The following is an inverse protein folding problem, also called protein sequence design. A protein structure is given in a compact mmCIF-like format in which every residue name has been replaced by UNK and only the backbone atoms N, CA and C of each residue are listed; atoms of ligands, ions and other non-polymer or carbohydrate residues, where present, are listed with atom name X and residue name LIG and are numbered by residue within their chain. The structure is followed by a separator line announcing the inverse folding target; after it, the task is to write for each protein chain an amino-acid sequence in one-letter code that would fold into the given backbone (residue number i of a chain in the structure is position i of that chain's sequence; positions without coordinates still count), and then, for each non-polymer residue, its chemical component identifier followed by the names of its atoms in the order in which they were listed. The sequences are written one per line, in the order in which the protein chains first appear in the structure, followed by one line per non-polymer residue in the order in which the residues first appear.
data_IF_982035949366
#
_entry.id   IF_982035949366
#
_cell.length_a   1.000
_cell.length_b   1.000
_cell.length_c   1.000
_cell.angle_alpha   90.00
_cell.angle_beta   90.00
_cell.angle_gamma   90.00
#
_symmetry.space_group_name_H-M   'P 1'
#
loop_
_entity.id
_entity.type
_entity.pdbx_description
1 polymer ?
#
# COMPACT_ATOMS: atom_id res chain seq x y z
N UNK A 1 -51.40 34.35 4.68
CA UNK A 1 -50.66 33.07 4.34
C UNK A 1 -48.92 33.07 3.96
N UNK A 2 -47.92 33.18 5.09
CA UNK A 2 -47.22 33.34 4.46
C UNK A 2 -46.19 31.96 5.09
N UNK A 3 -45.70 31.18 4.08
CA UNK A 3 -45.18 29.88 4.35
C UNK A 3 -44.10 30.20 4.31
N UNK A 4 -43.44 29.56 5.79
CA UNK A 4 -41.98 29.88 6.45
C UNK A 4 -41.02 28.64 5.63
N UNK A 5 -39.98 29.06 4.97
CA UNK A 5 -39.87 28.07 4.15
C UNK A 5 -38.56 27.75 5.28
N UNK A 6 -38.73 26.24 5.09
CA UNK A 6 -37.57 25.47 6.36
C UNK A 6 -36.51 25.89 5.91
N UNK A 7 -35.70 26.59 6.68
CA UNK A 7 -34.03 26.27 6.62
C UNK A 7 -33.62 25.51 5.90
N UNK A 8 -32.83 25.12 4.89
CA UNK A 8 -31.78 24.27 4.89
C UNK A 8 -30.62 24.18 6.03
N UNK A 9 -30.54 23.48 6.54
CA UNK A 9 -29.38 23.46 7.59
C UNK A 9 -27.52 23.24 6.75
N UNK A 10 -27.18 24.66 7.01
CA UNK A 10 -25.54 24.48 6.81
C UNK A 10 -25.18 22.87 6.65
N UNK A 11 -25.15 21.84 5.56
CA UNK A 11 -24.65 20.95 5.65
C UNK A 11 -23.23 21.50 6.02
N UNK A 12 -22.49 20.84 6.55
CA UNK A 12 -21.28 20.45 7.27
C UNK A 12 -20.36 20.49 5.91
N UNK A 13 -19.16 21.69 6.23
CA UNK A 13 -18.45 21.30 4.65
C UNK A 13 -17.96 19.50 5.00
N UNK A 14 -17.91 19.36 3.68
CA UNK A 14 -17.20 17.83 3.56
C UNK A 14 -15.90 17.97 4.68
N UNK A 15 -15.10 16.98 5.00
CA UNK A 15 -13.44 16.90 5.61
C UNK A 15 -12.52 17.17 4.14
N UNK A 16 -11.86 17.65 3.91
CA UNK A 16 -10.74 17.74 2.80
C UNK A 16 -9.69 18.31 3.88
N UNK A 17 -8.48 17.27 3.88
CA UNK A 17 -7.33 17.22 4.42
C UNK A 17 -6.75 18.02 3.78
N UNK A 18 -5.51 19.13 4.30
CA UNK A 18 -4.78 19.61 3.18
C UNK A 18 -3.45 18.99 2.55
N UNK A 19 -3.17 17.97 3.60
CA UNK A 19 -2.29 17.35 3.46
C UNK A 19 -2.56 15.43 3.99
N UNK A 20 -1.93 14.56 3.47
CA UNK A 20 -2.35 13.23 3.80
C UNK A 20 -0.36 12.61 4.41
N UNK A 21 -0.29 12.10 5.63
CA UNK A 21 0.86 11.80 6.56
C UNK A 21 0.47 9.77 6.97
N UNK A 22 1.37 9.25 6.12
CA UNK A 22 1.24 7.91 6.52
C UNK A 22 2.30 7.20 7.47
N UNK A 23 2.07 6.77 8.51
CA UNK A 23 3.22 5.67 8.95
C UNK A 23 2.69 4.70 9.10
N UNK A 24 4.01 3.30 9.36
CA UNK A 24 3.62 2.34 9.24
C UNK A 24 4.69 1.03 9.08
N UNK A 25 4.21 -0.18 8.89
CA UNK A 25 5.31 -1.15 8.63
C UNK A 25 4.73 -1.13 6.72
N UNK A 26 5.05 -2.56 6.00
CA UNK A 26 4.81 -3.21 5.06
C UNK A 26 3.48 -2.62 4.39
N UNK A 27 2.71 -2.54 5.24
CA UNK A 27 0.73 -2.54 4.98
C UNK A 27 0.71 -1.01 4.54
N UNK A 28 1.79 0.22 4.52
CA UNK A 28 1.77 1.75 3.94
C UNK A 28 2.84 1.46 3.35
N UNK A 29 4.20 0.90 3.50
CA UNK A 29 5.11 1.66 2.81
C UNK A 29 5.12 1.13 1.49
N UNK A 30 5.97 1.94 0.49
CA UNK A 30 6.50 1.92 -0.61
C UNK A 30 7.90 1.44 -1.26
N UNK A 31 8.10 0.45 -1.97
CA UNK A 31 9.37 0.21 -2.71
C UNK A 31 10.12 0.68 -3.91
N UNK A 32 11.23 0.48 -3.51
CA UNK A 32 12.11 1.78 -4.79
C UNK A 32 12.90 0.22 -4.93
N UNK A 33 13.54 0.02 -6.47
CA UNK A 33 14.66 -0.85 -6.79
C UNK A 33 15.22 -0.40 -7.87
N UNK A 34 16.83 -0.14 -7.23
CA UNK A 34 17.40 0.01 -8.44
C UNK A 34 17.71 -0.67 -9.30
N UNK A 35 17.55 -0.73 -10.40
CA UNK A 35 18.13 -1.37 -11.49
C UNK A 35 19.06 -1.07 -12.49
N UNK A 36 20.28 -1.57 -12.43
CA UNK A 36 20.95 -0.90 -13.40
C UNK A 36 20.67 -0.56 -14.90
N UNK A 37 20.85 0.65 -15.77
CA UNK A 37 20.08 0.67 -16.87
C UNK A 37 21.13 -0.39 -17.94
N UNK A 38 20.42 -0.01 -19.26
CA UNK A 38 21.14 -1.27 -20.33
C UNK A 38 20.92 -0.27 -21.41
N UNK A 39 21.81 -0.42 -22.14
CA UNK A 39 21.72 0.03 -24.25
C UNK A 39 20.67 -1.23 -24.40
N UNK A 40 20.61 -0.38 -25.63
CA UNK A 40 19.61 -1.24 -26.87
C UNK A 40 20.40 -2.82 -27.36
N UNK A 41 21.63 -3.20 -27.20
CA UNK A 41 22.23 -4.10 -27.44
C UNK A 41 22.84 -4.99 -26.32
N UNK A 42 21.94 -4.78 -25.08
CA UNK A 42 21.92 -5.34 -23.70
C UNK A 42 22.91 -4.77 -22.81
N UNK A 43 23.86 -4.29 -23.11
CA UNK A 43 25.32 -3.73 -22.67
C UNK A 43 24.46 -2.63 -21.21
N UNK A 44 25.73 -2.47 -19.88
CA UNK A 44 25.39 -1.56 -19.02
C UNK A 44 25.34 -0.44 -19.84
N UNK A 45 24.23 0.39 -19.56
CA UNK A 45 24.71 1.93 -20.06
C UNK A 45 25.24 3.11 -18.68
N UNK A 46 25.73 2.34 -17.78
CA UNK A 46 26.07 3.20 -16.53
C UNK A 46 24.83 4.07 -16.09
N UNK A 47 24.99 3.59 -14.49
CA UNK A 47 24.30 4.64 -13.60
C UNK A 47 22.77 3.26 -13.18
N UNK A 48 22.24 3.80 -12.70
CA UNK A 48 20.71 2.97 -12.64
C UNK A 48 19.58 3.35 -12.31
N UNK A 49 18.92 2.44 -12.89
CA UNK A 49 17.49 3.10 -12.87
C UNK A 49 16.67 2.86 -11.95
N UNK A 50 15.69 3.17 -11.25
CA UNK A 50 15.12 3.15 -10.13
C UNK A 50 13.64 3.37 -10.21
N UNK A 51 12.69 2.19 -10.39
CA UNK A 51 11.27 1.67 -10.68
C UNK A 51 10.85 1.79 -9.02
N UNK A 52 10.24 2.58 -8.66
CA UNK A 52 9.59 2.96 -7.33
C UNK A 52 8.34 2.92 -7.48
N UNK A 53 7.15 2.76 -6.48
CA UNK A 53 5.78 2.62 -6.05
C UNK A 53 5.39 1.27 -5.80
N UNK A 54 6.48 0.10 -5.70
CA UNK A 54 5.92 -1.39 -5.81
C UNK A 54 5.48 -1.40 -4.08
N UNK A 55 4.51 -2.17 -3.74
CA UNK A 55 3.64 -2.06 -2.71
C UNK A 55 4.37 -3.56 -2.14
N UNK A 56 4.24 -3.99 -0.72
CA UNK A 56 4.25 -4.96 0.12
C UNK A 56 3.02 -6.26 -0.02
N UNK A 57 2.19 -5.99 -1.14
CA UNK A 57 1.03 -6.43 -1.24
C UNK A 57 1.37 -7.44 -2.82
N UNK A 58 0.21 -7.52 -3.83
CA UNK A 58 0.37 -7.73 -5.29
C UNK A 58 0.48 -6.64 -5.81
N UNK A 59 1.58 -6.61 -6.59
CA UNK A 59 1.72 -6.03 -7.99
C UNK A 59 1.06 -6.29 -8.82
N UNK A 60 0.65 -5.23 -9.56
CA UNK A 60 -0.23 -5.66 -10.85
C UNK A 60 0.80 -5.57 -11.99
N UNK A 61 1.59 -6.79 -12.43
CA UNK A 61 2.11 -6.68 -14.02
C UNK A 61 1.63 -6.94 -14.83
N UNK A 62 1.89 -6.41 -15.78
CA UNK A 62 1.03 -6.48 -17.20
C UNK A 62 2.23 -6.11 -18.62
N UNK A 63 1.68 -7.04 -19.51
CA UNK A 63 2.65 -7.21 -20.76
C UNK A 63 1.76 -6.78 -21.82
N UNK A 64 2.35 -5.31 -22.14
CA UNK A 64 1.68 -4.69 -23.32
C UNK A 64 2.48 -4.08 -24.02
N UNK A 65 1.87 -4.31 -25.39
CA UNK A 65 2.62 -4.00 -27.22
C UNK A 65 2.03 -2.14 -26.72
N UNK A 66 2.94 -1.23 -26.91
CA UNK A 66 2.47 -0.08 -26.77
C UNK A 66 3.17 0.88 -27.94
N UNK A 67 3.16 1.90 -28.29
CA UNK A 67 3.53 3.11 -29.10
C UNK A 67 3.77 4.17 -28.27
N UNK A 68 5.11 4.83 -28.11
CA UNK A 68 5.14 5.95 -27.26
C UNK A 68 5.31 7.01 -27.86
N UNK A 69 4.77 7.88 -27.67
CA UNK A 69 4.71 9.55 -27.92
C UNK A 69 5.68 10.54 -27.19
N UNK A 70 6.86 10.07 -28.33
CA UNK A 70 8.15 11.35 -27.81
C UNK A 70 7.72 12.86 -27.82
N UNK A 71 6.96 13.20 -28.08
CA UNK A 71 6.38 14.59 -28.93
C UNK A 71 5.20 15.38 -28.37
N UNK A 72 4.96 15.62 -27.31
CA UNK A 72 3.79 16.10 -26.56
C UNK A 72 2.99 17.26 -27.19
N UNK A 73 4.01 17.60 -28.00
CA UNK A 73 2.74 19.20 -28.92
C UNK A 73 2.49 18.92 -30.67
N UNK A 74 2.31 16.68 -30.67
CA UNK A 74 1.85 16.47 -32.16
C UNK A 74 0.65 15.20 -31.64
N UNK A 75 -0.28 15.32 -30.66
CA UNK A 75 -0.89 14.43 -29.95
C UNK A 75 -1.67 13.50 -30.84
N UNK A 76 -1.52 13.97 -32.14
CA UNK A 76 -2.41 13.08 -33.24
C UNK A 76 -1.41 12.19 -33.84
N UNK A 77 0.01 12.14 -33.42
CA UNK A 77 0.70 11.18 -33.61
C UNK A 77 1.15 9.82 -33.22
N UNK A 78 0.26 9.70 -32.12
CA UNK A 78 0.23 8.35 -30.91
C UNK A 78 -1.48 7.54 -31.46
N UNK A 79 -1.14 6.92 -32.44
CA UNK A 79 -2.32 6.10 -33.06
C UNK A 79 -2.71 5.46 -32.02
N UNK A 80 -2.20 4.54 -31.58
CA UNK A 80 -2.54 2.88 -30.91
C UNK A 80 -1.60 3.09 -29.43
N UNK A 81 -2.47 2.86 -28.25
CA UNK A 81 -1.75 2.64 -27.01
C UNK A 81 -1.80 3.29 -25.91
N UNK A 82 -1.90 4.79 -26.80
CA UNK A 82 -1.85 5.86 -26.18
C UNK A 82 -1.27 5.88 -24.59
N UNK A 83 -0.30 6.00 -24.51
CA UNK A 83 0.17 6.34 -23.25
C UNK A 83 1.67 7.47 -23.42
N UNK A 84 0.97 8.46 -22.61
CA UNK A 84 1.48 9.82 -22.65
C UNK A 84 2.50 9.61 -21.57
N UNK A 85 4.11 9.60 -21.76
CA UNK A 85 5.03 10.14 -21.03
C UNK A 85 4.97 10.93 -20.46
N UNK A 86 5.39 11.34 -19.06
CA UNK A 86 5.86 12.59 -18.06
C UNK A 86 6.57 12.99 -18.70
N UNK A 87 6.92 14.21 -19.73
CA UNK A 87 8.36 14.94 -20.39
C UNK A 87 9.64 14.70 -19.77
N UNK A 88 9.50 14.59 -18.17
CA UNK A 88 10.13 14.92 -17.39
C UNK A 88 11.34 13.24 -17.25
N UNK A 89 11.05 12.47 -17.63
CA UNK A 89 11.44 10.85 -17.27
C UNK A 89 12.04 10.53 -18.65
N UNK A 90 11.60 11.07 -19.94
CA UNK A 90 12.06 10.62 -21.14
C UNK A 90 12.90 11.62 -21.59
N UNK A 91 14.03 11.47 -21.59
CA UNK A 91 15.03 12.39 -22.29
C UNK A 91 15.41 11.32 -23.40
N UNK A 92 15.28 11.56 -24.78
CA UNK A 92 15.68 10.73 -25.62
C UNK A 92 17.06 10.93 -25.80
N UNK A 93 18.10 10.56 -25.08
CA UNK A 93 19.10 10.09 -26.30
C UNK A 93 19.13 9.32 -27.18
N UNK A 94 19.77 9.07 -28.54
CA UNK A 94 19.38 8.38 -29.53
C UNK A 94 19.61 7.28 -28.94
N UNK A 95 20.78 7.19 -28.17
CA UNK A 95 21.67 5.98 -28.43
C UNK A 95 21.00 4.60 -26.66
N UNK A 96 20.64 5.66 -25.48
CA UNK A 96 20.47 5.63 -24.43
C UNK A 96 18.52 5.73 -23.83
N UNK A 97 18.02 4.92 -23.73
CA UNK A 97 16.50 4.80 -23.43
C UNK A 97 16.96 4.26 -21.78
N UNK A 98 16.18 5.48 -21.28
CA UNK A 98 15.50 4.80 -19.75
C UNK A 98 15.45 4.19 -20.20
N UNK A 99 15.46 2.60 -18.95
CA UNK A 99 14.66 1.12 -19.24
C UNK A 99 13.05 1.72 -17.95
N UNK A 100 13.31 3.14 -17.28
CA UNK A 100 12.63 3.11 -16.27
C UNK A 100 11.88 4.32 -16.35
N UNK A 101 10.75 4.74 -16.22
CA UNK A 101 9.92 5.73 -15.79
C UNK A 101 8.30 5.39 -16.09
N UNK A 102 7.64 6.35 -15.74
CA UNK A 102 6.35 6.64 -15.33
C UNK A 102 5.64 7.08 -16.72
N UNK A 103 3.99 6.82 -17.15
CA UNK A 103 3.42 6.95 -18.03
C UNK A 103 1.99 6.83 -17.82
N UNK A 104 1.28 7.78 -18.29
CA UNK A 104 -0.19 7.51 -18.09
C UNK A 104 -1.02 7.21 -19.63
N UNK A 105 -1.45 5.87 -19.21
CA UNK A 105 -3.08 5.85 -20.41
C UNK A 105 -3.31 6.75 -20.67
N UNK A 106 -4.40 7.40 -21.90
CA UNK A 106 -4.88 8.32 -22.56
C UNK A 106 -6.46 7.87 -22.27
N UNK A 107 -6.12 6.42 -23.00
CA UNK A 107 -7.66 5.98 -22.64
C UNK A 107 -8.47 5.61 -21.49
N UNK A 108 -7.51 5.00 -20.54
CA UNK A 108 -8.06 4.48 -19.16
C UNK A 108 -8.06 5.34 -17.70
N UNK A 109 -6.53 6.78 -18.11
CA UNK A 109 -6.57 7.17 -17.26
C UNK A 109 -5.15 6.21 -15.94
N UNK A 110 -5.21 5.01 -16.34
CA UNK A 110 -4.32 4.22 -15.83
C UNK A 110 -2.73 4.53 -15.53
N UNK A 111 -1.77 4.84 -14.27
CA UNK A 111 -0.63 5.02 -14.26
C UNK A 111 0.47 4.20 -14.73
N UNK A 112 1.18 3.89 -15.28
CA UNK A 112 2.05 2.73 -15.71
C UNK A 112 3.48 3.06 -15.13
N UNK A 113 4.24 1.94 -14.63
CA UNK A 113 5.89 2.10 -13.98
C UNK A 113 6.49 0.67 -15.40
N UNK A 114 7.55 1.07 -15.89
CA UNK A 114 8.36 0.44 -16.94
C UNK A 114 9.20 -0.28 -15.83
N UNK A 115 9.44 -2.00 -16.18
CA UNK A 115 9.92 -2.86 -15.42
C UNK A 115 11.34 -3.60 -16.41
N UNK A 116 11.11 -3.61 -17.68
CA UNK A 116 11.90 -3.62 -18.40
C UNK A 116 12.21 -2.96 -19.57
N UNK A 117 13.10 -3.62 -20.24
CA UNK A 117 13.82 -2.27 -21.19
C UNK A 117 13.03 -2.33 -22.08
N UNK A 118 13.19 -0.78 -22.76
CA UNK A 118 12.29 -0.16 -24.28
C UNK A 118 13.05 -0.59 -24.73
N UNK A 119 12.93 -1.67 -25.95
CA UNK A 119 13.37 -1.76 -26.97
C UNK A 119 12.81 -0.81 -28.36
N UNK A 120 14.07 0.10 -28.29
CA UNK A 120 14.09 1.04 -29.69
C UNK A 120 13.70 0.21 -31.10
N UNK A 121 12.80 0.05 -31.67
CA UNK A 121 12.75 -0.94 -33.03
C UNK A 121 13.92 -0.27 -33.95
N UNK A 122 14.47 -1.03 -34.60
CA UNK A 122 15.97 -0.73 -35.35
C UNK A 122 15.31 0.58 -36.33
N UNK A 123 13.98 1.19 -36.49
CA UNK A 123 13.95 2.54 -36.92
C UNK A 123 14.70 3.41 -36.04
N UNK A 124 15.82 4.45 -36.76
CA UNK A 124 16.02 5.77 -36.46
C UNK A 124 14.84 6.64 -35.86
N UNK A 125 15.49 6.93 -34.35
CA UNK A 125 14.70 7.95 -33.12
C UNK A 125 14.71 9.35 -34.45
N UNK A 126 15.03 9.29 -35.44
CA UNK A 126 15.28 10.89 -36.80
C UNK A 126 14.26 10.60 -37.22
N UNK A 127 13.08 9.34 -37.49
CA UNK A 127 12.28 9.22 -38.54
C UNK A 127 10.96 9.84 -38.03
N UNK A 128 11.12 10.39 -38.96
CA UNK A 128 9.46 11.98 -38.71
C UNK A 128 8.32 11.28 -38.28
N UNK A 129 8.22 10.20 -38.28
CA UNK A 129 7.03 9.70 -36.98
C UNK A 129 7.23 10.15 -35.82
N UNK A 130 8.20 10.08 -35.00
CA UNK A 130 8.67 10.70 -33.91
C UNK A 130 7.75 9.72 -32.36
N UNK A 131 7.52 8.37 -33.50
CA UNK A 131 6.75 7.25 -32.22
C UNK A 131 7.47 6.10 -31.82
N UNK A 132 7.76 5.97 -30.58
CA UNK A 132 9.05 4.62 -29.98
C UNK A 132 8.16 3.45 -30.40
N UNK A 133 8.09 2.21 -30.65
CA UNK A 133 7.51 1.23 -30.88
C UNK A 133 8.38 -0.10 -29.89
N UNK A 134 7.14 0.23 -28.66
CA UNK A 134 7.90 -1.04 -27.78
C UNK A 134 7.33 -2.54 -28.32
N UNK A 135 8.44 -3.31 -28.48
CA UNK A 135 8.13 -4.51 -29.04
C UNK A 135 7.30 -5.42 -28.05
N UNK A 136 7.11 -5.69 -26.62
CA UNK A 136 6.78 -6.68 -25.59
C UNK A 136 7.66 -6.52 -24.15
N UNK A 137 6.79 -5.35 -22.99
CA UNK A 137 7.28 -5.32 -22.35
C UNK A 137 6.35 -5.41 -21.00
N UNK A 138 7.10 -5.27 -20.09
CA UNK A 138 6.27 -5.49 -18.38
C UNK A 138 6.51 -4.33 -18.06
N UNK A 139 4.78 -4.21 -17.42
CA UNK A 139 4.83 -2.88 -16.75
C UNK A 139 4.11 -3.02 -15.55
N UNK A 140 4.24 -2.43 -14.35
CA UNK A 140 3.59 -2.44 -13.46
C UNK A 140 2.02 -1.29 -13.33
N UNK A 141 1.24 -1.64 -13.52
CA UNK A 141 0.09 -0.59 -13.53
C UNK A 141 -0.38 -0.61 -11.99
N UNK A 142 -0.11 0.63 -11.58
CA UNK A 142 0.31 1.54 -10.28
C UNK A 142 -1.00 1.86 -10.11
N UNK A 143 -2.32 2.16 -10.81
CA UNK A 143 -3.62 2.73 -10.86
C UNK A 143 -4.46 0.91 -9.85
N UNK A 144 -3.84 -0.17 -10.02
CA UNK A 144 -4.54 -1.56 -9.83
C UNK A 144 -3.81 -2.13 -8.65
N UNK A 145 -4.63 -3.20 -7.68
CA UNK A 145 -3.97 -3.59 -6.96
C UNK A 145 -3.39 -2.56 -5.93
N UNK A 146 -3.86 -1.41 -5.25
CA UNK A 146 -3.68 -0.47 -4.44
C UNK A 146 -3.44 -1.04 -2.87
N UNK A 147 -2.36 -0.35 -1.75
CA UNK A 147 -2.78 -0.30 -0.69
C UNK A 147 -3.59 0.81 0.06
N UNK A 148 -4.19 -0.07 1.07
CA UNK A 148 -5.14 1.01 1.98
C UNK A 148 -4.59 2.68 2.21
N UNK A 149 -3.75 3.04 1.90
CA UNK A 149 -3.24 4.22 1.84
C UNK A 149 -2.99 5.00 0.41
N UNK A 150 -2.98 4.31 -0.32
CA UNK A 150 -3.54 5.13 -1.56
C UNK A 150 -4.52 5.06 -1.58
N UNK A 151 -5.16 4.17 -1.46
CA UNK A 151 -7.16 3.94 -1.59
C UNK A 151 -7.52 5.82 -0.69
N UNK A 152 -6.80 5.77 0.59
CA UNK A 152 -7.37 6.98 1.41
C UNK A 152 -6.80 8.32 0.55
N UNK A 153 -5.66 8.28 -0.37
CA UNK A 153 -5.27 9.79 -0.72
C UNK A 153 -5.72 9.76 -1.79
N UNK A 154 -6.35 9.02 -2.84
CA UNK A 154 -7.21 8.82 -3.90
C UNK A 154 -8.45 9.70 -3.38
N UNK A 155 -9.09 8.66 -2.45
CA UNK A 155 -10.23 9.36 -2.01
C UNK A 155 -10.44 11.07 -1.73
N UNK A 156 -9.45 11.36 -1.36
CA UNK A 156 -9.19 12.78 -0.66
C UNK A 156 -8.58 13.52 -2.11
N UNK A 157 -8.36 13.27 -3.09
CA UNK A 157 -7.47 13.65 -4.47
C UNK A 157 -6.46 14.21 -4.21
N UNK A 158 -5.83 13.25 -3.16
CA UNK A 158 -4.28 13.14 -2.82
C UNK A 158 -3.03 12.18 -3.95
N UNK A 159 -2.09 12.06 -3.68
CA UNK A 159 -0.67 11.22 -4.18
C UNK A 159 -0.08 10.92 -3.75
N UNK A 160 0.64 9.74 -3.42
CA UNK A 160 2.06 10.08 -3.09
C UNK A 160 3.45 10.45 -3.65
N UNK A 161 4.14 10.99 -3.40
CA UNK A 161 5.45 10.81 -4.49
C UNK A 161 6.10 9.68 -4.79
N UNK A 162 6.38 8.74 -3.78
CA UNK A 162 6.70 7.68 -3.68
C UNK A 162 5.87 6.39 -4.47
N UNK A 163 4.70 6.54 -4.86
CA UNK A 163 4.65 5.54 -5.88
C UNK A 163 4.20 6.25 -7.02
N UNK A 164 3.44 5.32 -7.84
CA UNK A 164 3.36 5.63 -9.21
C UNK A 164 2.06 6.89 -9.71
N UNK A 165 1.67 7.73 -9.03
CA UNK A 165 0.42 8.71 -8.99
C UNK A 165 1.01 10.01 -8.95
N UNK A 166 1.52 9.96 -10.58
CA UNK A 166 1.73 11.74 -10.77
C UNK A 166 1.46 12.98 -10.92
N UNK A 167 0.40 12.30 -11.12
CA UNK A 167 -0.70 13.65 -11.35
C UNK A 167 -1.73 14.34 -10.21
N UNK A 168 -1.07 13.59 -8.95
CA UNK A 168 -1.41 14.17 -7.76
C UNK A 168 -0.28 14.17 -6.68
N UNK A 169 -0.44 15.33 -5.77
CA UNK A 169 0.44 15.26 -4.46
C UNK A 169 -0.24 15.48 -3.36
N UNK A 170 0.87 15.76 -1.98
CA UNK A 170 0.06 16.23 -0.76
C UNK A 170 -0.23 15.23 -0.01
N UNK A 171 0.51 13.45 -0.51
CA UNK A 171 0.45 12.63 0.53
C UNK A 171 2.10 12.36 0.66
N UNK A 172 2.22 11.58 2.09
CA UNK A 172 3.87 11.61 1.94
C UNK A 172 3.69 10.17 2.89
N UNK A 173 4.49 9.04 2.80
CA UNK A 173 4.92 8.14 3.68
C UNK A 173 6.14 7.92 4.20
N UNK A 174 6.29 8.23 5.38
CA UNK A 174 6.95 7.36 6.16
C UNK A 174 7.40 6.54 7.01
N UNK A 175 6.49 5.14 6.47
CA UNK A 175 6.03 3.88 6.90
C UNK A 175 7.01 3.41 6.02
N UNK A 176 7.99 1.82 7.10
CA UNK A 176 9.02 1.29 6.71
C UNK A 176 8.91 -0.17 6.75
N UNK A 177 8.73 -0.93 5.63
CA UNK A 177 8.94 -1.82 5.87
C UNK A 177 9.67 -2.87 6.88
N UNK A 178 9.14 -3.52 7.95
CA UNK A 178 9.42 -4.27 8.98
C UNK A 178 9.68 -3.77 10.28
N UNK A 179 8.98 -2.06 10.17
CA UNK A 179 8.93 -1.21 11.42
C UNK A 179 7.77 -2.13 12.13
N UNK A 180 8.58 -1.94 13.23
CA UNK A 180 7.55 -1.89 14.97
C UNK A 180 6.88 -0.49 15.41
N UNK A 181 6.30 -0.76 16.24
CA UNK A 181 5.47 0.28 17.01
C UNK A 181 7.14 1.08 17.47
N UNK A 182 7.76 0.70 18.32
CA UNK A 182 8.99 1.16 18.53
C UNK A 182 9.83 2.52 17.31
N UNK A 183 9.93 2.18 16.37
CA UNK A 183 10.17 2.79 14.99
C UNK A 183 9.38 4.23 14.90
N UNK A 184 7.95 4.23 15.40
CA UNK A 184 6.77 4.94 15.18
C UNK A 184 7.78 6.37 15.89
N UNK A 185 8.30 6.42 17.01
CA UNK A 185 9.00 7.76 16.92
C UNK A 185 9.57 8.10 16.06
N UNK A 186 10.69 7.63 15.02
CA UNK A 186 11.42 7.66 14.39
C UNK A 186 10.81 8.60 13.16
N UNK A 187 10.01 7.90 12.85
CA UNK A 187 8.82 8.21 11.87
C UNK A 187 8.25 9.62 11.92
N UNK A 188 7.51 10.25 13.27
CA UNK A 188 7.36 10.99 13.88
C UNK A 188 8.04 12.52 13.93
N UNK A 189 9.19 11.83 14.15
CA UNK A 189 10.07 12.75 13.94
C UNK A 189 10.51 13.44 12.79
N UNK A 190 10.84 12.48 11.77
CA UNK A 190 11.08 12.60 10.35
C UNK A 190 9.87 13.64 9.82
N UNK A 191 8.49 13.33 10.25
CA UNK A 191 7.64 14.10 9.42
C UNK A 191 7.13 15.74 10.47
N UNK A 192 7.66 15.37 11.61
CA UNK A 192 7.66 16.93 11.96
C UNK A 192 9.03 18.01 11.60
N UNK A 193 9.67 17.60 11.35
CA UNK A 193 10.81 17.97 10.93
C UNK A 193 10.76 18.52 9.71
N UNK A 194 9.89 17.77 8.94
CA UNK A 194 10.09 18.04 7.18
C UNK A 194 8.42 19.23 7.66
N UNK A 195 7.87 19.50 9.01
CA UNK A 195 6.69 20.46 8.75
C UNK A 195 5.10 19.88 8.44
N UNK A 196 5.06 18.56 8.70
CA UNK A 196 4.22 17.86 7.88
C UNK A 196 2.95 17.91 8.51
N UNK A 197 3.61 17.53 10.09
CA UNK A 197 2.46 17.18 11.15
C UNK A 197 1.78 18.77 11.68
N UNK A 198 0.86 19.19 11.34
CA UNK A 198 -0.17 20.32 11.35
C UNK A 198 -1.57 19.98 11.55
N UNK A 199 -2.26 20.83 11.91
CA UNK A 199 -3.67 20.96 11.97
C UNK A 199 -3.73 20.96 10.18
N UNK A 200 -5.14 20.39 10.01
CA UNK A 200 -5.45 20.17 8.42
C UNK A 200 -4.91 18.91 7.86
N UNK A 201 -3.65 18.37 8.48
CA UNK A 201 -3.39 17.21 7.91
C UNK A 201 -4.45 15.73 8.51
N UNK A 202 -4.56 15.11 7.37
CA UNK A 202 -4.71 13.20 8.04
C UNK A 202 -3.58 12.73 7.83
N UNK A 203 -3.34 12.06 8.91
CA UNK A 203 -2.70 10.92 9.56
C UNK A 203 -2.65 9.60 9.50
N UNK A 204 -2.53 8.51 8.91
CA UNK A 204 -3.15 7.28 8.64
C UNK A 204 -1.92 6.57 9.28
N UNK A 205 -2.39 5.71 10.22
CA UNK A 205 -1.22 4.48 11.28
C UNK A 205 -1.61 3.16 11.47
N UNK A 206 -0.63 2.40 10.49
CA UNK A 206 -1.21 0.92 10.73
C UNK A 206 0.39 0.34 11.08
N UNK A 207 0.50 -0.32 12.49
CA UNK A 207 1.36 -0.73 13.18
C UNK A 207 0.84 -1.95 14.19
N UNK A 208 2.42 -2.63 14.14
CA UNK A 208 1.99 -4.06 15.66
C UNK A 208 2.01 -5.31 14.99
N UNK A 209 1.59 -5.39 13.56
CA UNK A 209 1.95 -6.67 12.56
C UNK A 209 3.47 -7.86 13.38
N UNK A 210 4.26 -6.80 13.09
CA UNK A 210 5.71 -7.33 13.00
C UNK A 210 6.19 -7.38 15.12
N UNK A 211 5.19 -6.35 15.61
CA UNK A 211 5.65 -6.75 16.80
C UNK A 211 5.50 -8.05 17.58
N UNK A 212 3.62 -8.64 16.78
CA UNK A 212 2.85 -9.74 17.38
C UNK A 212 3.55 -10.59 16.93
N UNK A 213 4.27 -10.94 15.73
CA UNK A 213 4.73 -12.18 15.27
C UNK A 213 6.06 -12.48 15.73
N UNK A 214 6.70 -11.07 16.09
CA UNK A 214 8.50 -11.41 17.19
C UNK A 214 7.96 -11.98 18.81
N UNK A 215 6.77 -11.50 19.00
CA UNK A 215 6.43 -11.79 19.96
C UNK A 215 6.08 -13.51 20.41
N UNK A 216 4.74 -13.73 19.45
CA UNK A 216 4.56 -14.97 19.29
C UNK A 216 5.66 -16.03 19.09
N UNK A 217 7.01 -15.80 18.33
CA UNK A 217 7.89 -16.62 17.97
C UNK A 217 8.79 -16.77 19.63
N UNK A 218 8.68 -15.62 20.53
CA UNK A 218 9.64 -16.08 21.69
C UNK A 218 9.14 -17.05 22.44
N UNK A 219 10.10 -17.51 23.09
CA UNK A 219 10.07 -18.75 24.31
C UNK A 219 9.78 -18.44 25.42
N UNK A 220 8.42 -17.18 25.88
CA UNK A 220 7.99 -16.62 26.50
C UNK A 220 6.83 -17.87 26.85
N UNK A 221 6.10 -17.26 28.21
CA UNK A 221 4.83 -17.55 28.72
C UNK A 221 4.09 -17.08 27.83
N UNK A 222 2.76 -17.76 27.56
CA UNK A 222 1.59 -16.91 26.90
C UNK A 222 1.17 -16.10 28.16
N UNK A 223 1.68 -16.12 28.96
CA UNK A 223 1.02 -14.66 30.11
C UNK A 223 2.07 -13.71 29.50
N UNK A 224 3.29 -13.78 29.87
CA UNK A 224 4.51 -12.90 29.39
C UNK A 224 4.18 -12.21 28.31
N UNK A 225 3.76 -13.00 27.17
CA UNK A 225 3.36 -12.94 25.35
C UNK A 225 2.37 -12.14 25.72
N UNK A 226 1.42 -11.74 25.95
CA UNK A 226 0.12 -10.99 26.29
C UNK A 226 0.77 -9.59 27.25
N UNK A 227 1.29 -9.48 28.05
CA UNK A 227 1.43 -8.61 28.76
C UNK A 227 2.82 -7.78 27.82
N UNK A 228 3.70 -8.65 26.47
CA UNK A 228 4.00 -7.98 26.28
C UNK A 228 3.54 -6.64 24.74
N UNK A 229 2.85 -8.09 23.88
CA UNK A 229 1.34 -6.99 23.26
C UNK A 229 1.42 -6.06 23.64
N UNK A 230 0.70 -6.24 25.12
CA UNK A 230 0.24 -4.67 25.88
C UNK A 230 1.22 -3.62 25.91
N UNK A 231 2.27 -4.19 26.45
CA UNK A 231 3.40 -2.79 26.25
C UNK A 231 3.97 -2.10 24.75
N UNK A 232 3.80 -3.05 23.73
CA UNK A 232 3.87 -2.54 22.53
C UNK A 232 2.54 -1.58 22.48
N UNK A 233 1.53 -1.94 22.23
CA UNK A 233 0.35 -0.95 22.26
C UNK A 233 0.48 0.06 22.96
N UNK A 234 0.75 -0.07 24.03
CA UNK A 234 1.05 1.31 24.89
C UNK A 234 1.71 2.62 24.03
N UNK A 235 2.94 1.97 23.51
CA UNK A 235 3.81 2.29 22.73
C UNK A 235 3.23 2.89 21.68
N UNK A 236 2.29 2.00 20.57
CA UNK A 236 1.53 3.14 19.61
C UNK A 236 0.72 4.00 20.11
N UNK A 237 -0.23 3.41 21.44
CA UNK A 237 -0.94 4.59 22.11
C UNK A 237 0.10 6.14 22.35
N UNK A 238 0.67 5.72 22.53
CA UNK A 238 1.90 7.30 23.23
C UNK A 238 2.43 8.05 21.84
N UNK A 239 2.79 7.25 20.69
CA UNK A 239 3.08 7.97 19.10
C UNK A 239 2.28 8.34 18.67
N UNK A 240 0.80 7.68 18.64
CA UNK A 240 -1.09 8.43 18.33
C UNK A 240 -1.36 9.64 18.94
N UNK A 241 -0.89 9.93 20.18
CA UNK A 241 -1.34 10.94 21.29
C UNK A 241 -0.66 11.98 20.81
N UNK A 242 1.40 11.77 20.32
CA UNK A 242 1.61 12.95 20.20
C UNK A 242 1.50 13.34 18.59
N UNK A 243 0.71 12.46 17.68
CA UNK A 243 0.00 13.33 16.18
C UNK A 243 -1.27 14.03 17.09
N UNK A 244 -2.30 13.45 17.36
CA UNK A 244 -3.29 14.15 17.90
C UNK A 244 -2.72 15.61 18.55
N UNK A 245 -1.69 15.36 18.83
CA UNK A 245 -1.37 16.92 19.69
C UNK A 245 -0.93 17.90 18.70
N UNK A 246 -0.52 17.59 17.69
CA UNK A 246 -0.36 18.49 16.71
C UNK A 246 -1.53 19.08 15.74
N UNK A 247 -2.56 18.85 16.44
CA UNK A 247 -4.08 19.30 15.93
C UNK A 247 -4.16 18.24 14.40
N UNK A 248 -3.27 17.21 14.18
CA UNK A 248 -3.94 16.63 12.92
C UNK A 248 -5.08 15.47 13.32
N UNK A 249 -5.75 14.93 12.38
CA UNK A 249 -6.72 13.94 12.60
C UNK A 249 -6.22 12.44 12.07
N UNK A 250 -6.42 11.85 12.89
CA UNK A 250 -5.98 10.51 13.08
C UNK A 250 -6.92 8.91 12.06
N UNK A 251 -6.76 8.62 11.14
CA UNK A 251 -7.12 7.04 10.74
C UNK A 251 -5.98 5.83 11.44
N UNK A 252 -6.30 5.34 12.35
CA UNK A 252 -5.59 4.05 13.14
C UNK A 252 -6.34 2.78 12.95
N UNK A 253 -5.60 1.90 12.46
CA UNK A 253 -5.66 1.02 11.84
C UNK A 253 -4.98 -0.30 13.11
N UNK A 254 -5.89 -1.22 13.40
CA UNK A 254 -5.30 -2.02 14.52
C UNK A 254 -4.40 -3.17 13.78
N UNK A 255 -4.47 -3.94 14.74
CA UNK A 255 -3.82 -4.92 13.90
C UNK A 255 -4.81 -6.35 13.66
N UNK A 256 -4.62 -6.70 12.24
CA UNK A 256 -5.38 -7.90 11.82
C UNK A 256 -5.18 -8.78 12.65
N UNK A 257 -6.34 -9.94 12.98
CA UNK A 257 -6.12 -11.35 13.03
C UNK A 257 -5.30 -11.78 12.47
N UNK A 258 -3.94 -12.16 13.28
CA UNK A 258 -2.84 -13.15 12.46
C UNK A 258 -3.37 -14.17 12.64
N UNK A 259 -4.37 -14.98 14.07
CA UNK A 259 -4.23 -15.92 13.87
C UNK A 259 -5.03 -17.10 13.03
N UNK A 260 -5.65 -15.99 11.80
CA UNK A 260 -5.97 -16.71 10.51
C UNK A 260 -4.94 -16.15 9.14
N UNK A 261 -3.76 -16.26 9.55
CA UNK A 261 -2.10 -16.03 8.96
C UNK A 261 -1.67 -17.34 8.19
N UNK A 262 -1.78 -17.57 6.97
CA UNK A 262 -0.49 -18.70 6.88
C UNK A 262 0.38 -18.92 8.02
N UNK A 263 1.22 -17.80 8.19
CA UNK A 263 2.50 -18.08 9.32
C UNK A 263 2.11 -18.87 11.19
N UNK A 264 0.75 -18.37 11.31
CA UNK A 264 -0.06 -18.47 13.05
C UNK A 264 -0.21 -20.21 12.20
N UNK A 265 -0.90 -20.89 11.14
CA UNK A 265 -1.75 -21.85 10.89
C UNK A 265 -0.36 -22.72 10.79
N UNK A 266 0.57 -22.24 10.37
CA UNK A 266 1.86 -23.10 10.03
C UNK A 266 2.56 -23.98 11.32
N UNK A 267 1.97 -23.16 12.35
CA UNK A 267 3.35 -23.35 13.26
C UNK A 267 2.16 -24.34 14.81
N UNK A 268 1.01 -23.85 14.93
CA UNK A 268 0.58 -24.29 15.86
C UNK A 268 -1.25 -24.88 15.34
N UNK A 269 -1.56 -25.17 14.47
CA UNK A 269 -2.62 -25.40 13.72
C UNK A 269 -3.73 -26.29 14.67
N UNK A 270 -3.86 -25.99 15.63
CA UNK A 270 -5.16 -27.09 16.07
C UNK A 270 -6.31 -26.90 14.95
N UNK A 271 -6.79 -28.50 14.25
CA UNK A 271 -7.48 -28.58 13.54
C UNK A 271 -8.30 -27.34 13.02
N UNK A 272 -8.38 -26.70 12.00
CA UNK A 272 -9.15 -25.59 11.18
C UNK A 272 -10.79 -26.14 10.25
N UNK A 273 -10.82 -27.44 10.65
CA UNK A 273 -11.87 -28.27 10.21
C UNK A 273 -12.85 -27.82 10.59
N UNK A 274 -13.21 -26.62 11.74
CA UNK A 274 -14.59 -26.13 12.56
C UNK A 274 -14.28 -24.66 12.81
N UNK A 275 -13.98 -24.21 11.45
CA UNK A 275 -13.35 -22.93 11.81
C UNK A 275 -14.58 -21.71 11.87
N UNK A 276 -15.68 -21.97 12.22
CA UNK A 276 -17.27 -21.52 12.19
C UNK A 276 -17.03 -20.35 13.55
N UNK A 277 -16.70 -21.02 14.26
CA UNK A 277 -16.64 -20.42 15.93
C UNK A 277 -15.45 -19.37 16.71
N UNK A 278 -14.31 -20.09 16.27
CA UNK A 278 -12.67 -19.55 16.52
C UNK A 278 -11.57 -19.98 16.07
N UNK A 279 -10.92 -18.69 16.07
CA UNK A 279 -9.35 -18.67 15.15
C UNK A 279 -8.59 -19.38 15.11
N UNK A 280 -7.85 -20.19 14.36
CA UNK A 280 -7.16 -21.25 13.63
C UNK A 280 -6.11 -21.47 14.57
N UNK A 281 -5.16 -20.72 15.43
CA UNK A 281 -4.46 -20.42 16.40
C UNK A 281 -4.53 -19.81 17.44
N UNK A 282 -4.91 -20.53 18.55
CA UNK A 282 -5.58 -19.59 20.10
C UNK A 282 -4.20 -18.63 20.49
N UNK A 283 -2.99 -19.04 20.55
CA UNK A 283 -2.22 -18.34 20.93
C UNK A 283 -1.88 -16.98 20.45
N UNK A 284 -1.87 -16.71 19.24
CA UNK A 284 -1.92 -15.45 17.93
C UNK A 284 -3.19 -14.81 18.46
N UNK A 285 -4.31 -15.07 18.63
CA UNK A 285 -5.61 -14.44 18.82
C UNK A 285 -5.41 -13.97 20.08
N UNK A 286 -5.21 -14.59 21.53
CA UNK A 286 -4.56 -14.13 22.75
C UNK A 286 -4.13 -12.72 22.14
N UNK A 287 -2.71 -12.96 21.59
CA UNK A 287 -1.97 -11.96 21.73
C UNK A 287 -2.23 -10.29 20.96
N UNK A 288 -3.16 -10.90 19.53
CA UNK A 288 -3.94 -9.45 18.86
C UNK A 288 -4.91 -8.79 19.47
N UNK A 289 -5.66 -10.02 20.43
CA UNK A 289 -7.00 -9.44 21.53
C UNK A 289 -5.92 -8.40 22.16
N UNK A 290 -5.09 -9.14 23.35
CA UNK A 290 -4.56 -8.62 24.19
C UNK A 290 -4.24 -6.78 23.40
N UNK A 291 -3.25 -6.86 22.70
CA UNK A 291 -3.17 -5.64 21.91
C UNK A 291 -4.10 -4.41 21.35
N UNK A 292 -4.72 -5.27 20.58
CA UNK A 292 -5.99 -4.88 20.27
C UNK A 292 -6.68 -3.89 21.49
N UNK A 293 -7.05 -4.43 22.55
CA UNK A 293 -8.17 -4.49 23.96
C UNK A 293 -6.91 -2.79 24.79
N UNK A 294 -5.70 -3.26 24.14
CA UNK A 294 -4.93 -2.15 25.34
C UNK A 294 -5.55 -0.84 24.47
N UNK A 295 -5.63 -0.59 23.34
CA UNK A 295 -5.73 0.07 22.06
C UNK A 295 -6.88 0.85 22.00
N UNK A 296 -7.86 0.19 22.38
CA UNK A 296 -9.09 0.52 22.37
C UNK A 296 -10.13 1.23 23.70
N UNK A 297 -9.13 0.55 24.56
CA UNK A 297 -9.40 0.84 26.16
C UNK A 297 -8.70 2.05 26.50
N UNK A 298 -7.26 2.46 26.03
CA UNK A 298 -6.73 3.52 26.66
C UNK A 298 -6.96 4.66 25.46
N UNK A 299 -7.36 4.42 24.16
CA UNK A 299 -7.55 5.69 23.50
C UNK A 299 -9.01 6.23 23.78
N UNK A 300 -9.86 5.17 23.80
CA UNK A 300 -10.98 5.33 24.25
C UNK A 300 -11.51 6.10 25.64
N UNK A 301 -10.67 5.92 26.45
CA UNK A 301 -10.46 7.43 27.70
C UNK A 301 -10.74 8.45 27.03
N UNK A 302 -9.57 8.41 26.67
CA UNK A 302 -9.27 9.96 26.31
C UNK A 302 -9.51 11.05 25.16
N UNK A 303 -10.36 9.77 24.05
CA UNK A 303 -10.71 10.27 22.80
C UNK A 303 -11.76 9.74 22.38
N UNK A 304 -12.88 10.27 21.94
CA UNK A 304 -13.96 9.31 21.22
C UNK A 304 -13.23 8.62 20.05
N UNK A 305 -13.52 7.49 20.27
CA UNK A 305 -12.88 6.73 19.10
C UNK A 305 -14.38 6.85 18.09
N UNK A 306 -13.72 7.09 16.88
CA UNK A 306 -14.56 7.52 15.46
C UNK A 306 -15.03 8.96 15.71
N UNK A 307 -14.70 9.81 16.77
CA UNK A 307 -15.20 10.78 17.01
C UNK A 307 -14.10 11.77 15.79
N UNK A 308 -14.21 13.51 16.33
CA UNK A 308 -13.88 14.44 15.41
C UNK A 308 -12.01 14.41 15.30
N UNK A 309 -11.41 13.78 15.98
CA UNK A 309 -9.47 13.84 15.77
C UNK A 309 -9.18 12.53 15.41
N UNK A 310 -10.02 11.25 16.20
CA UNK A 310 -9.12 9.85 15.64
C UNK A 310 -10.52 8.65 15.15
N UNK A 311 -10.59 8.57 13.78
CA UNK A 311 -11.14 7.58 13.38
C UNK A 311 -10.66 6.04 13.83
N UNK A 312 -10.81 5.45 13.84
CA UNK A 312 -10.58 3.56 14.33
C UNK A 312 -10.96 2.42 13.16
N UNK A 313 -10.16 1.78 12.81
CA UNK A 313 -10.72 1.13 11.87
C UNK A 313 -10.16 -0.48 12.24
N UNK A 314 -11.11 -1.34 12.71
CA UNK A 314 -11.01 -2.64 13.39
C UNK A 314 -10.63 -3.97 12.31
N UNK A 315 -9.44 -4.11 12.11
CA UNK A 315 -8.81 -4.43 11.02
C UNK A 315 -8.84 -6.29 11.36
N UNK A 316 -9.05 -6.35 13.16
CA UNK A 316 -9.17 -7.69 13.59
C UNK A 316 -10.66 -8.19 13.18
N UNK A 317 -11.78 -7.48 12.97
CA UNK A 317 -12.46 -7.88 12.81
C UNK A 317 -13.11 -7.69 11.68
N UNK A 318 -12.58 -7.15 10.71
CA UNK A 318 -12.88 -7.58 8.95
C UNK A 318 -11.80 -8.55 9.15
N UNK A 319 -10.55 -8.87 9.56
CA UNK A 319 -10.24 -10.69 9.31
C UNK A 319 -11.15 -11.74 9.46
N UNK A 320 -11.52 -11.48 10.89
CA UNK A 320 -12.60 -12.42 11.58
C UNK A 320 -13.99 -12.47 10.43
N UNK A 321 -14.29 -11.64 10.10
CA UNK A 321 -15.16 -11.79 9.15
C UNK A 321 -15.00 -12.53 7.46
N UNK A 322 -13.94 -11.78 7.19
CA UNK A 322 -13.72 -12.18 6.19
C UNK A 322 -12.92 -14.23 6.11
N UNK A 323 -12.07 -14.04 6.88
CA UNK A 323 -11.69 -15.48 7.24
C UNK A 323 -12.44 -16.47 7.86
N UNK A 324 -13.58 -16.55 8.27
CA UNK A 324 -14.80 -17.11 8.37
C UNK A 324 -15.71 -17.35 7.07
N UNK A 325 -15.84 -16.57 6.46
CA UNK A 325 -16.47 -16.81 5.19
C UNK A 325 -15.95 -17.65 3.87
N UNK A 326 -16.87 -18.58 3.80
CA UNK A 326 -16.69 -19.56 2.47
C UNK A 326 -16.17 -19.33 0.89
N UNK A 327 -16.21 -17.54 1.07
CA UNK A 327 -15.75 -16.92 -0.48
C UNK A 327 -14.46 -16.77 -0.17
N UNK A 328 -14.02 -17.13 0.84
CA UNK A 328 -12.44 -16.59 0.77
C UNK A 328 -11.52 -17.86 1.34
N UNK A 329 -10.33 -17.76 1.13
CA UNK A 329 -8.87 -18.78 1.95
C UNK A 329 -8.20 -17.89 2.72
N UNK A 330 -8.10 -18.39 4.15
CA UNK A 330 -6.48 -18.14 4.59
C UNK A 330 -5.62 -18.66 4.00
N UNK A 331 -4.85 -18.46 2.83
CA UNK A 331 -3.72 -18.88 1.63
C UNK A 331 -2.88 -17.32 1.18
N UNK A 332 -1.69 -18.16 1.38
CA UNK A 332 -0.82 -16.57 0.21
C UNK A 332 -0.99 -16.60 -0.92
N UNK A 333 -1.31 -15.40 -1.43
CA UNK A 333 -1.14 -15.38 -2.87
C UNK A 333 0.28 -15.40 -3.87
N UNK A 334 1.12 -15.04 -3.12
CA UNK A 334 2.81 -15.07 -3.51
C UNK A 334 2.80 -16.56 -3.33
N UNK A 335 3.68 -16.88 -4.92
CA UNK A 335 4.76 -18.18 -4.44
C UNK A 335 5.73 -17.68 -4.23
N UNK A 336 6.84 -17.66 -3.20
CA UNK A 336 8.25 -17.10 -3.09
C UNK A 336 9.52 -18.28 -4.12
N UNK A 337 8.80 -19.04 -4.60
CA UNK A 337 9.56 -19.58 -5.78
C UNK A 337 9.67 -19.09 -6.86
N UNK A 338 8.58 -18.79 -7.28
CA UNK A 338 8.47 -17.68 -8.15
C UNK A 338 8.65 -16.07 -8.59
N UNK A 339 8.65 -15.86 -7.12
CA UNK A 339 9.35 -14.48 -6.88
C UNK A 339 10.35 -13.67 -7.30
N UNK A 340 10.37 -12.64 -8.06
CA UNK A 340 11.53 -12.29 -8.62
C UNK A 340 11.61 -10.57 -8.88
N UNK A 341 12.91 -9.96 -8.98
CA UNK A 341 12.95 -8.83 -8.78
C UNK A 341 12.49 -8.27 -10.09
N UNK A 342 12.19 -6.82 -10.44
CA UNK A 342 11.83 -6.39 -12.42
C UNK A 342 12.71 -6.52 -13.32
N UNK A 343 14.16 -7.13 -12.79
CA UNK A 343 14.87 -7.64 -14.01
C UNK A 343 14.62 -8.54 -14.51
N UNK A 344 13.86 -9.67 -13.50
CA UNK A 344 13.55 -11.35 -14.02
C UNK A 344 14.77 -11.53 -12.56
N UNK A 345 15.64 -11.66 -11.79
CA UNK A 345 16.53 -12.24 -11.17
C UNK A 345 15.53 -12.88 -10.17
N UNK A 346 15.59 -13.80 -9.72
CA UNK A 346 14.91 -14.95 -8.50
C UNK A 346 15.09 -14.34 -7.60
N UNK A 347 14.02 -13.73 -6.71
CA UNK A 347 14.37 -13.44 -5.23
C UNK A 347 12.93 -12.59 -4.04
N UNK A 348 13.24 -13.92 -3.45
CA UNK A 348 12.17 -14.36 -2.56
C UNK A 348 11.69 -13.37 -1.46
N UNK A 349 12.99 -12.64 -1.18
CA UNK A 349 13.68 -11.93 0.08
C UNK A 349 12.40 -10.42 0.51
N UNK A 350 11.59 -9.98 -0.51
CA UNK A 350 10.72 -8.99 -0.49
C UNK A 350 9.49 -9.24 -1.07
N UNK A 351 8.70 -8.92 -0.01
CA UNK A 351 7.39 -8.96 -0.79
C UNK A 351 6.61 -8.06 -2.14
N UNK A 352 7.36 -7.21 -2.39
CA UNK A 352 7.86 -6.18 -3.15
C UNK A 352 7.89 -6.39 -4.19
N UNK A 353 8.44 -7.68 -4.68
CA UNK A 353 8.46 -8.78 -5.79
C UNK A 353 7.35 -9.30 -5.65
N UNK A 354 6.23 -9.73 -5.00
CA UNK A 354 5.34 -10.81 -5.87
C UNK A 354 4.52 -9.57 -6.57
N UNK A 355 3.98 -10.24 -7.69
CA UNK A 355 3.15 -9.28 -8.88
C UNK A 355 2.25 -10.37 -9.26
N UNK A 356 1.03 -10.07 -10.34
CA UNK A 356 0.28 -10.77 -10.86
C UNK A 356 0.79 -12.06 -11.82
N UNK A 357 2.17 -12.16 -12.38
CA UNK A 357 2.82 -13.31 -12.87
C UNK A 357 3.46 -14.13 -11.55
N UNK A 358 3.39 -13.85 -10.65
CA UNK A 358 4.52 -14.91 -9.49
C UNK A 358 2.69 -15.32 -8.20
N UNK A 359 1.59 -15.63 -8.39
CA UNK A 359 0.88 -15.97 -7.56
C UNK A 359 1.15 -17.48 -7.64
N UNK A 360 0.40 -18.35 -6.83
CA UNK A 360 0.22 -19.50 -6.72
C UNK A 360 -0.90 -19.92 -7.60
N UNK A 361 -0.36 -21.47 -8.25
CA UNK A 361 -1.34 -21.72 -9.86
C UNK A 361 -2.28 -21.61 -9.13
N UNK A 362 -3.15 -21.50 -8.77
CA UNK A 362 -4.96 -21.45 -8.19
C UNK A 362 -5.20 -20.05 -7.40
N UNK A 363 -3.99 -19.02 -7.50
CA UNK A 363 -4.12 -18.03 -6.77
C UNK A 363 -5.09 -17.20 -7.77
N UNK A 364 -6.46 -17.13 -7.34
CA UNK A 364 -7.58 -15.75 -7.03
C UNK A 364 -7.13 -14.95 -6.76
N UNK A 365 -6.57 -13.61 -7.05
CA UNK A 365 -6.39 -12.02 -6.03
C UNK A 365 -7.19 -11.83 -5.68
N UNK A 366 -8.87 -12.21 -5.82
CA UNK A 366 -9.72 -11.51 -5.19
C UNK A 366 -10.62 -12.75 -3.86
N UNK A 367 -10.32 -13.88 -3.78
CA UNK A 367 -10.66 -14.57 -2.98
C UNK A 367 -9.76 -14.96 -1.67
N UNK A 368 -8.25 -14.44 -1.88
CA UNK A 368 -6.91 -14.63 -1.12
C UNK A 368 -6.90 -13.61 0.03
N UNK A 369 -6.51 -13.91 1.59
CA UNK A 369 -6.69 -12.85 2.50
C UNK A 369 -5.22 -12.50 2.81
N UNK A 370 -4.65 -13.32 2.27
CA UNK A 370 -2.96 -12.66 2.76
C UNK A 370 -2.31 -12.72 1.23
N UNK A 371 -1.21 -11.85 1.38
CA UNK A 371 -0.25 -11.75 0.05
C UNK A 371 0.83 -13.23 0.52
N UNK A 372 1.27 -12.70 1.54
CA UNK A 372 2.65 -13.74 1.76
C UNK A 372 2.32 -14.78 3.25
N UNK A 373 2.80 -15.14 4.19
CA UNK A 373 2.36 -15.68 5.13
C UNK A 373 1.96 -14.63 6.25
N UNK A 374 2.44 -13.54 6.12
CA UNK A 374 1.84 -12.95 7.58
C UNK A 374 0.78 -11.15 6.92
N UNK A 375 1.30 -10.92 5.81
CA UNK A 375 1.01 -9.73 5.32
C UNK A 375 -0.15 -9.72 4.72
N UNK A 376 -1.73 -8.94 5.04
CA UNK A 376 -2.36 -8.79 4.29
C UNK A 376 -2.66 -8.97 2.99
N UNK A 377 -3.71 -9.75 1.74
CA UNK A 377 -3.47 -9.37 0.58
C UNK A 377 -4.50 -7.82 -0.03
N UNK A 378 -4.72 -7.99 -0.99
CA UNK A 378 -4.82 -6.58 -1.80
C UNK A 378 -6.64 -6.46 -1.60
N UNK A 379 -7.60 -7.87 -1.65
CA UNK A 379 -8.55 -7.79 -0.66
C UNK A 379 -8.85 -7.41 0.86
N UNK A 380 -8.05 -7.50 1.82
CA UNK A 380 -8.44 -6.57 2.81
C UNK A 380 -7.72 -5.53 2.75
N UNK A 381 -6.66 -5.21 2.30
CA UNK A 381 -6.59 -3.59 1.79
C UNK A 381 -7.68 -2.86 1.55
N UNK A 382 -8.22 -3.25 0.55
CA UNK A 382 -9.58 -2.48 -0.04
C UNK A 382 -10.46 -2.23 0.89
N UNK A 383 -10.92 -3.41 1.60
CA UNK A 383 -12.15 -3.45 2.67
C UNK A 383 -11.28 -2.25 3.64
N UNK A 384 -9.75 -2.50 4.24
CA UNK A 384 -9.46 -1.50 5.36
C UNK A 384 -9.76 -0.37 4.67
N UNK A 385 -9.71 0.10 3.95
CA UNK A 385 -9.25 1.32 2.85
C UNK A 385 -10.73 2.17 3.04
N UNK A 386 -12.13 1.19 2.21
CA UNK A 386 -13.28 1.32 2.27
C UNK A 386 -13.60 2.03 3.66
N UNK A 387 -13.33 1.23 4.70
CA UNK A 387 -14.04 1.86 6.33
C UNK A 387 -12.83 2.83 6.30
N UNK A 388 -11.57 2.57 6.16
CA UNK A 388 -10.54 4.24 6.66
C UNK A 388 -11.32 5.64 5.93
N UNK A 389 -11.42 5.18 4.75
CA UNK A 389 -12.25 6.88 4.10
C UNK A 389 -13.46 7.25 4.80
N UNK A 390 -14.34 6.07 4.83
CA UNK A 390 -15.65 6.34 5.86
C UNK A 390 -15.51 6.86 7.08
N UNK A 391 -14.47 6.83 7.73
CA UNK A 391 -14.04 6.95 9.39
C UNK A 391 -13.66 8.68 9.19
N UNK A 392 -12.58 8.69 8.08
CA UNK A 392 -12.38 9.96 7.76
C UNK A 392 -13.27 11.29 7.29
N UNK A 393 -13.98 10.81 5.49
CA UNK A 393 -15.14 11.33 5.27
C UNK A 393 -16.02 12.03 6.53
N UNK A 394 -16.92 10.88 6.94
CA UNK A 394 -17.87 11.04 7.83
C UNK A 394 -17.36 11.64 9.45
N UNK A 395 -16.56 11.48 9.76
CA UNK A 395 -16.31 11.83 11.27
C UNK A 395 -15.35 13.06 11.86
N UNK A 396 -14.70 13.41 10.78
CA UNK A 396 -13.77 14.79 10.85
C UNK A 396 -14.22 16.01 10.01
#
# INVERSE_FOLDING_TARGET
MLLSACGGGDRAAEYQPASIVSFGDESSAFASVNLPLKNNDGSLAGGDGQVKGLTYAVNNLVNLSTTFCTNSALPGLCATGDIQTPVSNFVPAPETLPTFGYFKSVNTGDVFNVVTRIDVGTGSYASTSGALKLTTDQFYNCSASTIWTQVVARAFGKGYEADCQLDRAGAVSHAVAGAKVAELSAQIAQAKSAGQLKSGALVTVWLGQNDLVEIFDSAASLADKEAAAKARAATLIDGVKQILATGAKVVLVNAPNLAYSPYALAKNAVSCADVSDRPCNPEMDALVVAFNKQLITSLGTEYALNGRQLGYVDAAQLTNTYARSTSYENKRQCDAAKMARPDGTPDSSSLAYCHTGTLVNDGNVANYLWADDVRVSWTLHSVIASTAVTRAAEQF
#
